data_IF_021693237627
#
_entry.id   IF_021693237627
#
_cell.length_a   1.000
_cell.length_b   1.000
_cell.length_c   1.000
_cell.angle_alpha   90.00
_cell.angle_beta   90.00
_cell.angle_gamma   90.00
#
_symmetry.space_group_name_H-M   'P 1'
#
loop_
_entity.id
_entity.type
_entity.pdbx_description
1 polymer ?
#
# COMPACT_ATOMS: atom_id res chain seq x y z
N UNK A 1 -45.87 17.24 28.92
CA UNK A 1 -44.93 16.68 29.03
C UNK A 1 -43.69 16.83 27.87
N UNK A 2 -43.23 17.78 27.86
CA UNK A 2 -42.09 18.13 27.08
C UNK A 2 -40.59 17.04 26.79
N UNK A 3 -40.26 16.31 25.82
CA UNK A 3 -39.19 15.61 25.44
C UNK A 3 -37.73 15.87 25.87
N UNK A 4 -37.28 15.71 26.53
CA UNK A 4 -35.97 16.18 26.80
C UNK A 4 -35.02 16.22 25.87
N UNK A 5 -34.71 17.34 25.29
CA UNK A 5 -33.40 17.71 24.30
C UNK A 5 -32.50 17.23 24.36
N UNK A 6 -31.80 15.90 23.79
CA UNK A 6 -30.68 15.69 23.59
C UNK A 6 -29.30 16.94 23.64
N UNK A 7 -28.68 17.06 24.23
CA UNK A 7 -27.36 17.73 24.61
C UNK A 7 -26.39 17.86 22.87
N UNK A 8 -26.67 18.83 21.96
CA UNK A 8 -26.13 19.23 21.20
C UNK A 8 -24.19 18.78 20.94
N UNK A 9 -23.76 17.69 21.38
CA UNK A 9 -22.45 17.71 21.04
C UNK A 9 -21.74 18.68 20.18
N UNK A 10 -21.35 19.97 21.29
CA UNK A 10 -20.91 21.03 20.54
C UNK A 10 -19.55 21.24 19.28
N UNK A 11 -19.99 21.10 17.92
CA UNK A 11 -19.07 21.09 17.17
C UNK A 11 -17.02 21.93 17.65
N UNK A 12 -16.93 21.19 17.80
CA UNK A 12 -15.61 21.82 18.17
C UNK A 12 -14.82 21.81 16.84
N UNK A 13 -15.15 23.22 16.07
CA UNK A 13 -14.19 23.60 15.12
C UNK A 13 -12.58 23.58 15.20
N UNK A 14 -12.23 22.85 15.04
CA UNK A 14 -10.50 22.10 14.62
C UNK A 14 -10.14 23.01 13.52
N UNK A 15 -9.36 24.65 14.72
CA UNK A 15 -8.32 24.91 13.63
C UNK A 15 -7.26 24.68 13.16
N UNK A 16 -7.96 24.57 11.94
CA UNK A 16 -6.72 23.91 10.60
C UNK A 16 -5.72 24.59 10.51
N UNK A 17 -5.33 25.21 11.07
CA UNK A 17 -3.79 25.53 11.55
C UNK A 17 -3.24 25.07 12.90
N UNK A 18 -3.66 24.56 13.59
CA UNK A 18 -3.10 23.46 14.19
C UNK A 18 -2.22 22.14 13.72
N UNK A 19 -0.72 22.02 14.11
CA UNK A 19 -0.29 20.66 14.15
C UNK A 19 -0.38 19.70 15.24
N UNK A 20 -0.20 18.63 14.44
CA UNK A 20 -0.11 17.51 15.14
C UNK A 20 0.82 16.52 14.59
N UNK A 21 1.27 15.70 16.15
CA UNK A 21 2.57 14.94 15.70
C UNK A 21 1.59 13.41 15.64
N UNK A 22 2.31 13.01 14.49
CA UNK A 22 2.02 12.03 13.97
C UNK A 22 2.63 10.45 13.83
N UNK A 23 2.30 9.51 14.47
CA UNK A 23 3.24 8.43 14.57
C UNK A 23 3.41 7.75 13.40
N UNK A 24 5.11 8.04 12.21
CA UNK A 24 4.89 7.13 11.71
C UNK A 24 4.59 5.76 11.34
N UNK A 25 5.10 4.83 11.86
CA UNK A 25 4.34 3.18 12.16
C UNK A 25 3.15 3.25 11.96
N UNK A 26 2.04 4.15 12.36
CA UNK A 26 0.56 3.88 12.41
C UNK A 26 0.07 4.31 10.72
N UNK A 27 0.88 5.68 10.63
CA UNK A 27 0.66 6.04 9.18
C UNK A 27 0.89 4.82 8.36
N UNK A 28 1.80 4.39 8.39
CA UNK A 28 2.92 3.16 7.38
C UNK A 28 1.68 1.76 7.49
N UNK A 29 1.52 1.51 8.41
CA UNK A 29 0.25 0.49 9.04
C UNK A 29 -0.72 0.77 8.29
N UNK A 30 -1.59 2.32 8.41
CA UNK A 30 -2.90 2.53 7.50
C UNK A 30 -2.39 2.41 6.12
N UNK A 31 -1.36 3.16 5.63
CA UNK A 31 -1.40 2.81 4.65
C UNK A 31 -1.06 1.26 3.76
N UNK A 32 -1.02 0.48 4.14
CA UNK A 32 -0.79 -0.76 4.25
C UNK A 32 -1.91 -1.75 4.08
N UNK A 33 -3.03 -1.15 5.61
CA UNK A 33 -4.00 -1.33 4.92
C UNK A 33 -5.12 -1.30 4.46
N UNK A 34 -5.65 -0.24 4.00
CA UNK A 34 -5.79 0.23 2.96
C UNK A 34 -5.20 0.52 1.23
N UNK A 35 -4.79 -0.72 1.19
CA UNK A 35 -3.57 -0.52 -0.09
C UNK A 35 -3.60 0.89 -0.61
N UNK A 36 -3.14 1.55 -0.03
CA UNK A 36 -2.80 3.30 -0.49
C UNK A 36 -1.94 3.34 -1.53
N UNK A 37 -2.14 3.62 -3.10
CA UNK A 37 -1.07 4.58 -3.42
C UNK A 37 -0.26 5.65 -3.51
N UNK A 38 0.70 5.88 -3.60
CA UNK A 38 1.23 7.10 -3.17
C UNK A 38 0.66 8.19 -4.24
N UNK A 39 0.78 7.87 -5.38
CA UNK A 39 0.52 8.39 -6.81
C UNK A 39 -0.90 9.40 -6.55
N UNK A 40 -1.70 8.19 -6.15
CA UNK A 40 -3.20 8.99 -5.93
C UNK A 40 -3.40 10.03 -5.24
N UNK A 41 -2.69 10.28 -3.96
CA UNK A 41 -2.24 11.44 -3.52
C UNK A 41 -2.66 12.56 -4.23
N UNK A 42 -1.54 12.81 -5.21
CA UNK A 42 -1.46 13.60 -6.42
C UNK A 42 -2.17 14.16 -7.09
N UNK A 43 -3.11 12.84 -7.60
CA UNK A 43 -3.56 12.83 -8.74
C UNK A 43 -5.34 13.25 -8.11
N UNK A 44 -5.94 13.92 -7.40
CA UNK A 44 -6.98 14.25 -6.25
C UNK A 44 -6.88 15.63 -5.53
N UNK A 45 -5.45 16.29 -6.00
CA UNK A 45 -5.21 17.61 -6.27
C UNK A 45 -5.47 17.40 -3.99
N UNK A 46 -5.55 16.46 -3.65
CA UNK A 46 -5.36 16.56 -2.16
C UNK A 46 -4.05 17.10 -1.58
N UNK A 47 -3.77 18.46 -1.30
CA UNK A 47 -2.53 18.74 -0.87
C UNK A 47 -2.40 18.23 0.66
N UNK A 48 -0.67 17.82 0.83
CA UNK A 48 -0.34 17.59 2.09
C UNK A 48 -0.46 15.79 2.20
N UNK A 49 -1.70 15.54 1.67
CA UNK A 49 -1.79 14.10 2.03
C UNK A 49 -0.38 13.16 1.98
N UNK A 50 -0.23 13.55 0.50
CA UNK A 50 1.48 12.79 -0.05
C UNK A 50 2.40 13.35 1.13
N UNK A 51 2.58 14.36 2.10
CA UNK A 51 3.76 14.71 2.62
C UNK A 51 3.32 13.44 4.25
N UNK A 52 1.93 13.45 4.57
CA UNK A 52 2.05 12.93 5.79
C UNK A 52 2.76 11.51 5.40
N UNK A 53 2.35 10.40 4.41
CA UNK A 53 3.36 9.56 4.09
C UNK A 53 4.70 9.62 3.71
N UNK A 54 5.34 10.55 2.95
CA UNK A 54 6.39 10.66 2.73
C UNK A 54 7.44 10.70 3.94
N UNK A 55 7.12 12.20 5.07
CA UNK A 55 7.81 12.23 6.28
C UNK A 55 7.67 10.81 7.19
N UNK A 56 6.89 9.96 7.44
CA UNK A 56 6.19 8.61 7.74
C UNK A 56 7.50 7.64 7.30
N UNK A 57 7.38 7.73 5.79
CA UNK A 57 8.64 6.79 4.99
C UNK A 57 10.00 7.27 5.95
N UNK A 58 10.10 8.68 5.69
CA UNK A 58 11.50 9.02 5.64
C UNK A 58 12.08 8.98 7.44
N UNK A 59 11.26 8.76 8.32
CA UNK A 59 11.20 8.71 9.86
C UNK A 59 11.73 7.42 9.98
N UNK A 60 11.08 6.17 9.49
CA UNK A 60 10.77 4.80 9.30
C UNK A 60 12.34 4.19 8.76
N UNK A 61 12.88 5.06 7.91
CA UNK A 61 14.05 4.85 7.37
C UNK A 61 15.05 5.20 7.96
N UNK A 62 14.94 6.04 8.69
CA UNK A 62 16.10 6.55 9.34
C UNK A 62 16.80 7.82 8.78
N UNK A 63 16.14 8.31 7.81
CA UNK A 63 16.44 9.28 6.56
C UNK A 63 15.96 11.07 7.13
N UNK A 64 15.65 10.97 8.32
CA UNK A 64 15.48 12.09 9.13
C UNK A 64 15.75 12.33 10.74
N UNK A 65 16.50 13.19 11.24
CA UNK A 65 16.57 12.95 12.98
C UNK A 65 15.15 12.75 14.00
N UNK A 66 13.84 13.13 13.17
CA UNK A 66 12.62 13.26 13.77
C UNK A 66 12.20 12.38 14.02
N UNK A 67 11.50 11.79 15.19
CA UNK A 67 10.82 10.72 15.59
C UNK A 67 9.01 10.92 15.11
N UNK A 68 9.22 12.23 14.59
CA UNK A 68 7.74 12.47 14.85
C UNK A 68 7.30 13.22 13.43
N UNK A 69 6.04 12.57 12.55
CA UNK A 69 5.58 13.36 11.57
C UNK A 69 4.77 14.96 11.90
N UNK A 70 4.98 16.28 11.55
CA UNK A 70 4.36 17.25 11.70
C UNK A 70 3.29 17.39 10.85
N UNK A 71 1.69 17.71 10.88
CA UNK A 71 0.72 17.89 10.01
C UNK A 71 -0.30 18.46 10.55
N UNK A 72 -0.68 19.39 9.54
CA UNK A 72 -1.73 20.07 10.06
C UNK A 72 -3.15 19.17 10.15
N UNK A 73 -4.43 19.96 11.07
CA UNK A 73 -5.61 18.53 10.74
C UNK A 73 -6.46 18.58 9.46
N UNK A 74 -5.42 19.49 8.56
CA UNK A 74 -6.39 19.72 6.99
C UNK A 74 -5.45 18.52 5.91
N UNK A 75 -3.88 18.60 6.36
CA UNK A 75 -3.23 17.32 5.60
C UNK A 75 -3.49 15.68 6.29
N UNK A 76 -4.07 15.59 7.54
CA UNK A 76 -4.28 14.56 8.11
C UNK A 76 -5.54 14.10 7.69
N UNK A 77 -7.02 14.78 7.38
CA UNK A 77 -7.99 14.84 6.75
C UNK A 77 -7.54 14.26 5.62
N UNK A 78 -6.81 15.44 4.51
CA UNK A 78 -6.71 14.37 3.44
C UNK A 78 -6.01 13.24 3.29
N UNK A 79 -5.19 12.85 3.93
CA UNK A 79 -4.90 11.62 4.29
C UNK A 79 -5.59 11.11 4.47
N UNK A 80 -6.33 11.07 5.71
CA UNK A 80 -7.75 9.78 5.23
C UNK A 80 -8.47 10.11 4.72
N UNK A 81 -8.85 10.82 3.63
CA UNK A 81 -9.35 10.88 2.66
C UNK A 81 -9.88 9.78 1.81
N UNK A 82 -8.44 9.33 1.74
CA UNK A 82 -7.95 7.67 0.92
C UNK A 82 -7.71 6.43 1.61
N UNK A 83 -8.55 6.99 2.84
CA UNK A 83 -8.68 5.24 3.68
C UNK A 83 -10.03 5.29 3.62
N UNK A 84 -10.54 5.48 2.53
CA UNK A 84 -11.88 4.85 2.25
C UNK A 84 -12.35 3.40 1.95
N UNK A 85 -13.08 3.03 3.07
CA UNK A 85 -13.68 1.58 2.65
C UNK A 85 -14.31 1.05 1.62
N UNK A 86 -14.77 -0.08 1.20
CA UNK A 86 -16.55 -0.32 0.63
C UNK A 86 -17.26 0.32 0.53
N UNK A 87 -17.52 0.51 1.41
CA UNK A 87 -18.66 1.25 2.03
C UNK A 87 -18.48 2.72 1.89
N UNK A 88 -17.69 3.41 1.43
CA UNK A 88 -17.61 4.95 2.12
C UNK A 88 -16.86 5.44 3.16
N UNK A 89 -16.97 4.70 4.00
CA UNK A 89 -16.23 5.36 5.72
C UNK A 89 -14.71 5.16 5.44
N UNK A 90 -14.62 5.99 6.46
CA UNK A 90 -13.13 6.98 6.59
C UNK A 90 -12.86 6.18 7.54
N UNK A 91 -11.19 5.98 7.72
CA UNK A 91 -10.59 6.05 8.96
C UNK A 91 -10.38 7.45 10.04
N UNK A 92 -10.95 7.85 10.91
CA UNK A 92 -10.66 8.86 11.64
C UNK A 92 -9.21 9.54 11.59
N UNK A 93 -8.99 10.61 11.71
CA UNK A 93 -7.87 10.88 11.28
C UNK A 93 -6.98 11.23 12.45
N UNK A 94 -7.57 11.18 13.76
CA UNK A 94 -7.62 11.06 14.81
C UNK A 94 -7.00 9.71 15.06
N UNK A 95 -6.95 8.44 14.10
CA UNK A 95 -6.16 7.24 14.77
C UNK A 95 -5.02 7.56 14.29
N UNK A 96 -4.04 8.18 13.39
CA UNK A 96 -3.09 8.86 13.19
C UNK A 96 -2.25 9.34 14.47
N UNK A 97 -2.84 9.69 15.24
CA UNK A 97 -2.49 11.25 16.08
C UNK A 97 -1.30 10.69 17.23
N UNK A 98 -0.22 10.74 17.80
CA UNK A 98 0.61 9.90 19.14
C UNK A 98 -0.33 10.85 20.23
N UNK A 99 0.10 10.22 21.49
CA UNK A 99 -0.06 10.79 22.20
C UNK A 99 0.67 11.30 23.17
N UNK A 100 0.50 12.56 23.83
CA UNK A 100 1.26 13.62 24.88
C UNK A 100 2.31 12.81 25.56
N UNK A 101 1.87 11.73 26.41
CA UNK A 101 2.68 10.50 26.96
C UNK A 101 4.14 10.56 26.73
N UNK A 102 4.00 9.98 25.50
CA UNK A 102 5.08 9.41 24.31
C UNK A 102 5.89 10.76 24.03
N UNK A 103 5.67 11.87 24.16
CA UNK A 103 5.75 12.90 23.28
C UNK A 103 6.82 14.05 24.41
N UNK A 104 8.70 13.56 24.36
CA UNK A 104 8.98 14.39 24.95
C UNK A 104 9.54 16.05 25.03
N UNK A 105 8.88 16.60 24.12
CA UNK A 105 8.69 17.71 23.84
C UNK A 105 9.71 18.17 23.26
N UNK A 106 10.92 17.42 22.70
CA UNK A 106 12.40 18.20 22.26
C UNK A 106 12.48 18.06 20.36
N UNK A 107 11.43 17.61 19.69
CA UNK A 107 11.62 17.77 18.42
C UNK A 107 10.95 18.99 17.92
N UNK A 108 11.93 20.06 17.24
CA UNK A 108 12.08 21.32 16.63
C UNK A 108 11.51 20.61 15.22
N UNK A 109 11.16 21.85 15.30
CA UNK A 109 11.41 23.20 14.17
C UNK A 109 11.03 24.66 14.48
N UNK A 110 10.86 25.31 15.44
CA UNK A 110 10.93 26.95 15.20
C UNK A 110 10.50 27.89 16.76
N UNK A 111 11.16 28.11 17.34
CA UNK A 111 10.56 29.67 17.92
C UNK A 111 9.23 30.14 18.10
N UNK A 112 8.45 29.74 17.31
CA UNK A 112 7.21 31.42 16.04
C UNK A 112 5.78 30.01 16.40
N UNK A 113 6.30 29.36 16.27
CA UNK A 113 4.65 28.32 16.45
C UNK A 113 4.31 28.18 17.52
N UNK A 114 2.93 28.77 18.00
CA UNK A 114 2.69 28.27 19.63
C UNK A 114 1.50 26.53 19.17
N UNK A 115 2.38 25.73 19.17
CA UNK A 115 2.03 24.18 19.03
C UNK A 115 1.24 24.11 20.09
N UNK A 116 0.30 24.64 20.25
CA UNK A 116 -0.97 23.62 21.36
C UNK A 116 -0.60 21.96 20.96
N UNK A 117 -0.01 21.25 21.40
CA UNK A 117 0.16 19.95 21.30
C UNK A 117 -1.21 18.91 22.21
N UNK A 118 -2.53 19.40 21.67
CA UNK A 118 -3.94 18.85 22.26
C UNK A 118 -4.01 17.28 21.50
N UNK A 119 -3.18 16.08 22.40
CA UNK A 119 -2.98 14.65 22.05
C UNK A 119 -4.60 14.34 22.26
N UNK A 120 -5.16 13.56 21.79
CA UNK A 120 -6.59 13.31 21.90
C UNK A 120 -6.45 11.73 22.92
N UNK A 121 -7.56 11.79 23.66
CA UNK A 121 -7.81 10.42 24.42
C UNK A 121 -7.41 9.66 23.80
N UNK A 122 -6.66 9.20 23.93
CA UNK A 122 -6.56 7.67 23.22
C UNK A 122 -6.97 6.47 24.62
N UNK A 123 -7.75 5.16 23.81
CA UNK A 123 -7.77 4.35 24.51
C UNK A 123 -7.03 2.64 24.15
N UNK A 124 -6.69 1.71 25.41
CA UNK A 124 -6.22 1.27 25.30
C UNK A 124 -6.97 0.02 25.13
N UNK A 125 -7.38 -0.44 24.03
CA UNK A 125 -7.62 -2.22 23.31
C UNK A 125 -7.42 -3.15 24.29
N UNK A 126 -8.64 -3.79 24.42
CA UNK A 126 -8.57 -5.41 25.37
C UNK A 126 -8.76 -5.68 24.23
N UNK A 127 -7.83 -6.44 23.14
CA UNK A 127 -7.82 -7.02 21.82
C UNK A 127 -8.37 -8.33 22.21
N UNK A 128 -8.11 -9.13 23.17
CA UNK A 128 -8.27 -10.68 23.22
C UNK A 128 -10.09 -10.50 23.79
N UNK A 129 -10.15 -9.64 24.37
CA UNK A 129 -11.55 -9.40 24.74
C UNK A 129 -12.94 -8.87 23.33
N UNK A 130 -12.07 -8.03 22.97
CA UNK A 130 -12.93 -7.62 21.34
C UNK A 130 -12.90 -9.05 20.44
N UNK A 131 -12.04 -9.35 20.20
CA UNK A 131 -11.73 -10.82 19.21
C UNK A 131 -12.92 -11.78 20.14
N UNK A 132 -13.23 -12.08 21.33
CA UNK A 132 -14.13 -13.05 22.47
C UNK A 132 -15.06 -12.18 22.10
N UNK A 133 -15.57 -11.20 22.22
CA UNK A 133 -17.05 -10.16 21.73
C UNK A 133 -17.43 -10.61 20.99
N UNK A 134 -16.58 -10.44 19.46
CA UNK A 134 -17.16 -10.66 17.98
C UNK A 134 -17.25 -12.51 17.90
N UNK A 135 -16.78 -13.21 18.26
CA UNK A 135 -17.10 -14.58 18.57
C UNK A 135 -18.48 -14.92 19.35
N UNK A 136 -18.61 -14.49 20.51
CA UNK A 136 -20.02 -14.64 21.23
C UNK A 136 -20.92 -13.91 20.50
N UNK A 137 -20.57 -13.01 19.72
CA UNK A 137 -21.87 -12.43 18.74
C UNK A 137 -22.21 -12.96 17.35
N UNK A 138 -21.12 -14.01 17.21
CA UNK A 138 -21.14 -14.83 16.02
C UNK A 138 -20.61 -14.13 14.89
N UNK A 139 -20.13 -13.11 14.55
CA UNK A 139 -19.71 -12.07 13.34
C UNK A 139 -18.40 -12.61 12.79
N UNK A 140 -18.50 -13.10 11.05
CA UNK A 140 -17.42 -12.68 10.81
C UNK A 140 -16.19 -11.67 11.16
N UNK A 141 -15.07 -11.30 10.52
CA UNK A 141 -14.72 -10.22 10.55
C UNK A 141 -14.55 -9.52 9.79
N UNK A 142 -15.29 -9.94 8.02
CA UNK A 142 -16.13 -8.97 7.49
C UNK A 142 -17.42 -8.55 7.61
N UNK A 143 -18.23 -9.54 8.20
CA UNK A 143 -19.30 -8.65 9.30
C UNK A 143 -19.48 -7.87 9.50
N UNK A 144 -18.55 -7.44 11.14
CA UNK A 144 -17.98 -6.83 11.93
C UNK A 144 -17.44 -5.15 11.10
N UNK A 145 -16.59 -5.71 10.26
CA UNK A 145 -15.78 -4.42 9.12
C UNK A 145 -16.86 -3.73 8.23
N UNK A 146 -18.40 -4.67 8.02
CA UNK A 146 -19.38 -3.96 7.59
C UNK A 146 -20.34 -3.46 8.47
N UNK A 147 -20.30 -3.98 9.60
CA UNK A 147 -21.23 -2.65 10.39
C UNK A 147 -20.74 -1.83 11.20
N UNK A 148 -18.95 -1.86 11.09
CA UNK A 148 -18.82 -0.61 12.05
C UNK A 148 -18.21 0.13 10.95
N UNK A 149 -18.27 -0.07 10.02
CA UNK A 149 -17.92 0.70 8.16
C UNK A 149 -16.25 0.84 8.52
N UNK A 150 -15.66 -0.15 9.30
CA UNK A 150 -13.91 -0.24 9.24
C UNK A 150 -13.47 -1.60 8.17
N UNK A 151 -12.35 -0.70 7.29
CA UNK A 151 -11.35 -2.45 6.52
C UNK A 151 -11.97 -3.27 7.36
N UNK A 152 -11.66 -4.18 7.01
CA UNK A 152 -11.45 -5.90 7.37
C UNK A 152 -10.22 -6.14 8.21
N UNK A 153 -9.38 -5.77 7.48
CA UNK A 153 -7.61 -5.76 7.89
C UNK A 153 -7.51 -4.99 8.72
N UNK A 154 -8.15 -3.39 9.18
CA UNK A 154 -8.64 -3.03 10.23
C UNK A 154 -8.52 -3.88 11.41
N UNK A 155 -10.10 -4.45 11.57
CA UNK A 155 -10.84 -5.77 12.23
C UNK A 155 -9.37 -6.28 12.88
N UNK A 156 -8.64 -7.12 12.29
CA UNK A 156 -8.18 -7.70 12.04
C UNK A 156 -6.69 -7.40 13.00
N UNK A 157 -6.17 -6.25 12.68
CA UNK A 157 -4.94 -5.84 13.21
C UNK A 157 -5.33 -5.55 14.78
N UNK A 158 -6.63 -5.10 15.16
CA UNK A 158 -7.00 -4.66 16.37
C UNK A 158 -7.32 -6.03 17.29
N UNK A 159 -7.70 -6.99 16.44
CA UNK A 159 -7.60 -8.22 16.90
C UNK A 159 -6.45 -9.25 17.32
N UNK A 160 -5.68 -8.85 16.82
CA UNK A 160 -4.10 -9.25 16.90
C UNK A 160 -3.56 -8.60 17.73
N UNK A 161 -3.82 -6.91 18.33
CA UNK A 161 -3.30 -6.56 19.29
C UNK A 161 -2.44 -6.00 19.07
N UNK A 162 -2.10 -6.17 17.37
CA UNK A 162 -1.18 -4.75 16.69
C UNK A 162 -1.41 -3.45 16.43
N UNK A 163 -2.71 -3.61 16.67
CA UNK A 163 -3.25 -1.86 17.22
C UNK A 163 -4.06 -1.76 18.24
N UNK A 164 -2.93 -1.60 19.15
CA UNK A 164 -3.47 -1.47 20.57
C UNK A 164 -4.15 -0.37 21.23
N UNK A 165 -4.49 0.66 20.53
CA UNK A 165 -4.91 2.40 20.86
C UNK A 165 -6.01 2.49 19.80
N UNK A 166 -6.87 2.92 20.23
CA UNK A 166 -7.76 3.70 19.54
C UNK A 166 -8.70 4.79 20.18
N UNK A 167 -9.20 5.50 19.08
CA UNK A 167 -9.79 6.76 19.97
C UNK A 167 -11.22 6.24 20.33
N UNK A 168 -11.68 7.38 21.04
CA UNK A 168 -13.50 7.14 21.41
C UNK A 168 -14.51 6.77 20.87
N UNK A 169 -14.29 7.70 19.19
CA UNK A 169 -15.12 7.44 18.48
C UNK A 169 -15.34 5.93 17.53
N UNK A 170 -14.08 5.22 17.24
CA UNK A 170 -13.83 4.29 17.02
C UNK A 170 -14.34 2.85 18.16
N UNK A 171 -13.76 3.23 19.59
CA UNK A 171 -14.63 2.68 20.49
C UNK A 171 -16.47 2.54 20.65
N UNK A 172 -17.09 3.83 20.32
CA UNK A 172 -18.31 4.06 19.99
C UNK A 172 -19.04 3.01 18.98
N UNK A 173 -18.60 2.90 17.78
CA UNK A 173 -18.58 2.05 17.14
C UNK A 173 -18.52 0.92 16.77
N UNK A 174 -17.16 0.14 17.82
CA UNK A 174 -16.86 -1.30 18.04
C UNK A 174 -18.31 -1.66 19.15
N UNK A 175 -18.20 -1.28 20.77
CA UNK A 175 -19.45 -1.18 21.43
C UNK A 175 -21.19 -1.34 21.03
N UNK A 176 -21.20 -0.60 19.93
CA UNK A 176 -22.65 -0.53 19.41
C UNK A 176 -22.35 -1.83 18.42
N UNK A 177 -21.79 -1.99 17.95
CA UNK A 177 -21.33 -3.24 16.90
C UNK A 177 -21.33 -4.62 17.56
N UNK A 178 -20.89 -4.84 18.42
CA UNK A 178 -20.24 -5.90 19.17
C UNK A 178 -21.37 -6.02 21.00
N UNK A 179 -22.54 -4.95 20.97
CA UNK A 179 -23.30 -4.45 21.51
C UNK A 179 -23.35 -5.52 23.11
N UNK A 180 -21.57 -4.66 23.26
CA UNK A 180 -20.59 -4.73 24.91
C UNK A 180 -20.24 -2.86 25.54
N UNK A 181 -20.48 -3.08 26.65
CA UNK A 181 -19.76 -2.42 27.41
C UNK A 181 -18.76 -2.03 26.84
N UNK A 182 -18.13 -0.50 26.95
CA UNK A 182 -17.29 -0.13 26.05
C UNK A 182 -16.12 -0.10 27.56
N UNK A 183 -15.92 -0.11 28.96
CA UNK A 183 -14.99 -0.86 29.61
C UNK A 183 -14.52 -1.94 29.78
N UNK A 184 -14.98 -2.75 29.11
CA UNK A 184 -14.89 -3.86 28.79
C UNK A 184 -14.32 -3.86 27.38
N UNK A 185 -13.84 -3.05 26.64
CA UNK A 185 -13.58 -3.16 25.66
C UNK A 185 -12.26 -2.50 25.72
N UNK A 186 -12.56 -1.66 26.26
CA UNK A 186 -11.04 -0.64 26.75
C UNK A 186 -10.36 0.05 28.21
N UNK A 187 -9.59 0.05 28.32
CA UNK A 187 -9.07 0.92 29.37
C UNK A 187 -8.22 2.20 29.05
N UNK A 188 -8.89 3.09 30.04
CA UNK A 188 -8.00 4.34 29.65
C UNK A 188 -6.25 4.26 30.48
N UNK A 189 -5.72 4.89 28.97
CA UNK A 189 -4.80 5.06 29.09
C UNK A 189 -3.72 5.74 29.88
N UNK A 190 -3.05 5.47 31.34
CA UNK A 190 -3.39 6.21 32.36
C UNK A 190 -2.25 7.23 32.20
N UNK A 191 -2.74 8.73 32.12
CA UNK A 191 -1.75 9.95 31.70
C UNK A 191 -0.80 9.67 32.78
N UNK A 192 0.47 9.62 31.67
CA UNK A 192 1.41 9.63 32.68
C UNK A 192 1.37 11.45 33.33
N UNK A 193 1.74 10.44 34.54
CA UNK A 193 1.20 11.68 35.58
C UNK A 193 2.62 12.70 35.76
N UNK A 194 2.37 13.54 35.12
CA UNK A 194 3.59 14.33 34.35
C UNK A 194 4.21 15.42 36.79
N UNK A 195 4.07 14.63 37.44
CA UNK A 195 4.67 14.94 38.52
C UNK A 195 5.82 16.03 38.50
N UNK A 196 5.39 17.22 38.85
CA UNK A 196 6.91 17.54 38.83
C UNK A 196 7.93 17.46 39.86
N UNK A 197 8.67 17.19 39.43
CA UNK A 197 10.11 16.09 40.14
C UNK A 197 10.53 17.02 41.69
N UNK A 198 9.44 16.41 42.62
CA UNK A 198 9.92 16.79 43.91
C UNK A 198 10.58 15.54 44.66
N UNK A 199 11.82 15.92 45.04
CA UNK A 199 12.57 14.85 46.15
C UNK A 199 11.52 14.28 47.41
N UNK A 200 11.46 13.22 47.77
CA UNK A 200 11.59 12.47 48.75
C UNK A 200 10.47 11.04 48.97
N UNK A 201 11.35 9.99 49.56
CA UNK A 201 10.81 8.60 50.42
C UNK A 201 9.53 7.90 50.38
N UNK A 202 9.87 6.59 50.13
CA UNK A 202 9.34 5.60 50.46
C UNK A 202 8.61 4.84 51.88
N UNK A 203 7.82 3.94 52.51
CA UNK A 203 7.46 2.91 51.37
C UNK A 203 5.70 2.50 52.05
N UNK A 204 5.84 0.97 51.31
CA UNK A 204 4.71 -0.05 52.00
C UNK A 204 3.59 -0.52 51.52
N UNK A 205 3.44 -1.66 50.76
CA UNK A 205 2.39 -2.77 51.06
C UNK A 205 1.22 -2.75 50.64
N UNK A 206 -0.05 -3.55 50.28
CA UNK A 206 0.56 -4.71 50.45
C UNK A 206 -0.59 -5.99 49.73
N UNK A 207 -0.42 -7.29 48.71
CA UNK A 207 -1.75 -8.21 48.56
C UNK A 207 -2.62 -8.35 48.36
N UNK A 208 -3.39 -9.33 47.36
CA UNK A 208 -3.46 -10.69 46.82
C UNK A 208 -4.19 -11.05 45.84
N UNK A 209 -3.77 -12.21 45.28
CA UNK A 209 -4.89 -13.27 44.36
C UNK A 209 -6.13 -13.25 44.03
N UNK A 210 -6.28 -14.07 42.90
CA UNK A 210 -7.54 -15.36 42.90
C UNK A 210 -7.84 -15.43 41.22
N UNK A 211 -7.25 -16.49 41.19
CA UNK A 211 -7.75 -17.69 39.88
C UNK A 211 -9.02 -18.27 40.40
N UNK A 212 -9.83 -19.52 39.43
CA UNK A 212 -9.80 -19.91 38.64
C UNK A 212 -10.53 -20.17 37.38
N UNK A 213 -10.35 -21.00 36.24
CA UNK A 213 -10.61 -22.34 35.61
C UNK A 213 -12.36 -22.44 35.51
N UNK A 214 -12.41 -23.24 34.35
CA UNK A 214 -12.70 -24.43 33.56
C UNK A 214 -13.50 -24.38 31.96
N UNK A 215 -12.86 -25.39 31.44
CA UNK A 215 -13.09 -26.35 30.28
C UNK A 215 -14.58 -26.76 29.99
N UNK A 216 -15.18 -27.07 28.51
CA UNK A 216 -14.65 -27.58 27.39
C UNK A 216 -16.34 -27.93 26.69
N UNK A 217 -16.43 -28.23 25.21
CA UNK A 217 -16.77 -28.86 24.83
C UNK A 217 -16.70 -28.64 22.61
N UNK A 218 -16.16 -29.93 22.67
CA UNK A 218 -15.75 -30.33 21.15
C UNK A 218 -17.59 -30.82 20.71
N UNK A 219 -18.01 -30.88 19.21
CA UNK A 219 -17.57 -32.02 18.51
C UNK A 219 -17.41 -31.89 16.72
N UNK A 220 -17.07 -32.91 16.48
CA UNK A 220 -16.85 -33.86 15.16
C UNK A 220 -17.33 -33.51 13.65
N UNK A 221 -16.19 -33.57 12.74
CA UNK A 221 -16.58 -34.11 11.63
C UNK A 221 -17.52 -34.33 10.53
N UNK A 222 -17.22 -33.79 9.32
CA UNK A 222 -17.91 -34.39 7.84
C UNK A 222 -16.37 -34.37 6.63
N UNK A 223 -16.41 -35.56 5.95
CA UNK A 223 -15.45 -35.75 5.02
C UNK A 223 -16.24 -35.54 3.56
N UNK A 224 -16.19 -35.01 2.49
CA UNK A 224 -16.13 -35.29 1.30
C UNK A 224 -14.99 -35.24 0.26
N UNK A 225 -15.03 -36.27 -0.48
CA UNK A 225 -13.94 -36.44 -1.30
C UNK A 225 -14.45 -35.73 -2.92
N UNK A 226 -13.35 -35.37 -3.69
CA UNK A 226 -13.60 -35.05 -5.01
C UNK A 226 -12.31 -34.95 -5.78
N UNK A 227 -12.25 -35.89 -6.76
CA UNK A 227 -10.87 -36.49 -7.63
C UNK A 227 -11.55 -35.28 -9.15
N UNK A 228 -10.01 -35.26 -9.37
CA UNK A 228 -9.67 -34.29 -10.34
C UNK A 228 -7.78 -34.59 -10.73
N UNK A 229 -7.19 -35.41 -11.80
CA UNK A 229 -7.98 -34.96 -13.18
C UNK A 229 -7.03 -34.16 -14.11
N UNK A 230 -6.09 -35.62 -14.06
CA UNK A 230 -3.98 -34.89 -14.83
C UNK A 230 -4.76 -34.44 -16.06
N UNK A 231 -4.73 -33.55 -16.23
CA UNK A 231 -3.64 -32.92 -17.98
C UNK A 231 -2.80 -31.98 -17.60
N UNK A 232 -1.92 -32.70 -18.39
CA UNK A 232 -0.27 -32.05 -18.61
C UNK A 232 0.16 -31.97 -20.33
N UNK A 233 0.97 -30.43 -20.25
CA UNK A 233 1.12 -30.18 -21.16
C UNK A 233 0.71 -28.99 -22.36
N UNK A 234 1.28 -27.81 -23.05
CA UNK A 234 2.53 -27.31 -23.08
C UNK A 234 2.84 -26.10 -23.07
N UNK A 235 3.63 -24.97 -22.58
CA UNK A 235 4.19 -24.19 -23.35
C UNK A 235 4.19 -23.34 -23.83
N UNK A 236 4.18 -21.64 -24.07
CA UNK A 236 5.20 -20.67 -24.45
C UNK A 236 4.86 -19.38 -23.65
N UNK A 237 5.53 -19.26 -22.81
CA UNK A 237 5.76 -17.65 -21.75
C UNK A 237 6.36 -16.69 -21.67
N UNK A 238 7.35 -16.50 -22.55
CA UNK A 238 7.83 -15.23 -22.80
C UNK A 238 8.31 -14.54 -23.80
N UNK A 239 8.22 -15.32 -25.12
CA UNK A 239 7.40 -14.21 -26.21
C UNK A 239 5.98 -13.49 -26.05
N UNK A 240 4.98 -13.49 -25.37
CA UNK A 240 4.12 -12.99 -25.28
C UNK A 240 4.20 -11.53 -25.58
N UNK A 241 5.03 -10.83 -25.11
CA UNK A 241 5.07 -9.21 -24.92
C UNK A 241 5.45 -9.14 -26.25
N UNK A 242 6.19 -9.78 -26.88
CA UNK A 242 6.66 -8.94 -28.34
C UNK A 242 5.97 -9.63 -29.54
N UNK A 243 4.93 -10.28 -29.48
CA UNK A 243 4.13 -11.21 -30.53
C UNK A 243 2.77 -10.76 -30.70
N UNK A 244 1.92 -9.87 -29.24
CA UNK A 244 0.50 -9.87 -29.31
C UNK A 244 0.47 -8.49 -29.34
N UNK A 245 0.37 -7.76 -31.35
CA UNK A 245 -0.18 -6.25 -31.10
C UNK A 245 -1.97 -6.55 -30.58
N UNK A 246 -1.66 -5.91 -29.74
CA UNK A 246 -3.28 -5.52 -28.85
C UNK A 246 -3.71 -4.93 -30.37
N UNK A 247 -3.75 -4.63 -31.66
CA UNK A 247 -4.30 -3.83 -32.45
C UNK A 247 -4.05 -4.44 -33.64
N UNK A 248 -5.42 -4.88 -34.43
CA UNK A 248 -5.04 -5.26 -36.06
C UNK A 248 -4.63 -3.93 -36.69
N UNK A 249 -3.07 -4.18 -37.55
CA UNK A 249 -3.15 -3.37 -38.33
C UNK A 249 -4.03 -2.51 -39.34
N UNK A 250 -4.75 -2.20 -39.17
CA UNK A 250 -5.51 -0.83 -39.73
C UNK A 250 -4.94 -0.21 -40.71
N UNK A 251 -5.14 -0.94 -41.89
CA UNK A 251 -4.67 0.03 -42.96
C UNK A 251 -5.56 1.44 -43.50
N UNK A 252 -5.26 2.59 -42.81
CA UNK A 252 -5.80 3.74 -43.24
C UNK A 252 -5.11 4.03 -44.62
N UNK A 253 -6.36 3.85 -45.45
CA UNK A 253 -5.72 5.01 -46.71
C UNK A 253 -5.79 5.92 -46.70
N UNK A 254 -4.29 6.21 -47.01
CA UNK A 254 -3.76 7.68 -47.14
C UNK A 254 -4.36 8.35 -48.11
N UNK A 255 -5.59 9.39 -48.01
CA UNK A 255 -5.74 10.48 -49.49
C UNK A 255 -4.54 11.47 -48.92
N UNK A 256 -4.25 12.03 -50.10
CA UNK A 256 -2.96 12.87 -50.47
C UNK A 256 -3.44 14.17 -49.47
N UNK A 257 -2.31 14.31 -48.50
CA UNK A 257 -2.50 15.40 -47.33
C UNK A 257 -2.38 17.05 -47.88
N UNK A 258 -3.28 17.80 -48.02
CA UNK A 258 -2.58 19.28 -48.26
C UNK A 258 -1.71 19.86 -47.79
N UNK A 259 -0.91 20.04 -48.44
CA UNK A 259 0.85 21.22 -48.05
C UNK A 259 0.39 21.91 -46.93
N UNK A 260 0.58 21.64 -45.43
CA UNK A 260 0.30 22.53 -44.21
C UNK A 260 1.80 22.67 -43.40
N UNK A 261 2.79 23.65 -43.83
CA UNK A 261 4.00 23.95 -43.57
C UNK A 261 3.31 24.78 -42.20
N UNK A 262 3.04 24.05 -41.36
CA UNK A 262 2.72 24.42 -39.60
C UNK A 262 4.29 24.00 -39.21
N UNK A 263 4.60 25.40 -38.92
CA UNK A 263 5.88 25.16 -37.92
C UNK A 263 5.93 24.68 -36.99
N UNK A 264 6.38 22.85 -36.94
CA UNK A 264 6.02 22.58 -35.47
C UNK A 264 7.25 23.56 -35.07
N UNK A 265 6.86 23.23 -33.82
CA UNK A 265 7.93 24.18 -32.29
C UNK A 265 9.24 23.76 -32.74
N UNK A 266 10.05 23.58 -32.92
CA UNK A 266 11.00 22.60 -32.54
C UNK A 266 11.74 22.62 -31.01
N UNK A 267 10.81 23.31 -30.40
CA UNK A 267 11.05 22.99 -28.90
C UNK A 267 10.47 21.99 -28.68
N UNK A 268 9.22 20.92 -29.18
CA UNK A 268 9.03 19.75 -28.89
C UNK A 268 9.86 18.34 -29.21
N UNK A 269 10.69 18.70 -30.25
CA UNK A 269 11.81 17.60 -30.51
C UNK A 269 12.77 17.74 -29.62
N UNK A 270 13.19 18.55 -28.75
CA UNK A 270 13.99 18.10 -27.57
C UNK A 270 13.85 17.96 -26.25
N UNK A 271 12.29 17.87 -26.26
CA UNK A 271 11.47 17.17 -25.05
C UNK A 271 11.59 15.50 -25.02
N UNK A 272 11.29 15.23 -23.88
CA UNK A 272 11.26 13.57 -23.83
C UNK A 272 9.42 13.09 -24.32
N UNK A 273 8.62 14.17 -24.26
CA UNK A 273 7.35 14.26 -24.61
C UNK A 273 6.98 14.00 -26.57
N UNK A 274 6.24 12.75 -26.33
CA UNK A 274 6.17 12.12 -27.70
C UNK A 274 5.42 11.10 -27.96
N UNK A 275 5.38 10.16 -29.18
CA UNK A 275 5.28 8.84 -29.24
C UNK A 275 6.54 7.98 -29.30
N UNK A 276 7.29 6.74 -29.19
CA UNK A 276 8.13 6.05 -29.19
C UNK A 276 8.15 4.73 -29.22
N UNK A 277 8.25 4.36 -30.33
CA UNK A 277 8.96 3.12 -30.71
C UNK A 277 9.90 2.19 -30.02
N UNK A 278 9.58 1.46 -28.97
CA UNK A 278 10.68 0.58 -28.34
C UNK A 278 11.49 -0.59 -28.99
N UNK A 279 12.48 -1.01 -28.72
CA UNK A 279 12.95 -2.17 -29.38
C UNK A 279 12.12 -3.19 -29.15
N UNK A 280 11.68 -3.58 -28.16
CA UNK A 280 10.17 -4.93 -28.11
C UNK A 280 9.30 -4.33 -28.71
N UNK A 281 8.76 -3.76 -29.58
CA UNK A 281 7.43 -3.49 -30.49
C UNK A 281 6.72 -2.86 -29.33
N UNK A 282 6.82 -2.09 -28.15
CA UNK A 282 5.71 -1.05 -27.74
C UNK A 282 5.63 -0.43 -27.97
N UNK A 283 4.49 0.02 -28.17
CA UNK A 283 3.90 2.19 -28.75
C UNK A 283 4.02 2.93 -27.40
N UNK A 284 4.98 3.79 -26.78
CA UNK A 284 4.76 4.40 -25.43
C UNK A 284 4.38 5.58 -25.97
N UNK A 285 3.60 6.70 -25.42
CA UNK A 285 3.14 7.38 -25.65
C UNK A 285 3.70 8.75 -24.39
N UNK A 286 4.38 9.35 -24.29
CA UNK A 286 4.80 10.38 -23.23
C UNK A 286 4.18 11.76 -23.08
N UNK A 287 3.37 11.98 -22.53
CA UNK A 287 2.95 13.43 -22.80
C UNK A 287 3.41 14.49 -21.77
N UNK A 288 3.43 15.58 -22.22
CA UNK A 288 4.28 16.85 -21.26
C UNK A 288 4.24 17.11 -19.82
N UNK A 289 2.72 16.47 -19.04
CA UNK A 289 2.39 16.21 -17.89
C UNK A 289 3.45 15.66 -17.00
N UNK A 290 3.82 14.92 -17.52
CA UNK A 290 4.53 13.90 -16.87
C UNK A 290 3.88 12.39 -16.57
N UNK A 291 3.19 11.88 -17.43
CA UNK A 291 2.83 10.74 -17.93
C UNK A 291 3.31 9.96 -19.13
N UNK A 292 3.38 8.80 -18.63
CA UNK A 292 3.88 7.81 -20.28
C UNK A 292 2.49 6.83 -20.05
N UNK A 293 2.42 6.30 -20.87
CA UNK A 293 1.40 5.58 -21.61
C UNK A 293 1.63 4.18 -22.43
N UNK A 294 1.69 2.70 -21.90
CA UNK A 294 2.14 1.75 -22.56
C UNK A 294 0.64 1.21 -22.91
N UNK A 295 -0.20 1.07 -23.98
CA UNK A 295 -1.83 0.67 -23.77
C UNK A 295 -2.45 1.25 -22.37
N UNK A 296 -3.31 0.17 -22.19
CA UNK A 296 -3.60 0.12 -20.65
C UNK A 296 -2.89 0.64 -19.44
N UNK A 297 -1.76 0.85 -19.41
CA UNK A 297 -0.39 0.28 -18.60
C UNK A 297 -0.51 2.10 -18.49
N UNK A 298 -0.56 2.89 -17.04
CA UNK A 298 -0.09 4.52 -16.85
C UNK A 298 0.81 4.24 -16.25
N UNK A 299 1.97 5.58 -16.29
CA UNK A 299 3.25 5.20 -15.54
C UNK A 299 3.43 6.95 -15.41
N UNK A 300 4.60 7.19 -14.51
CA UNK A 300 4.97 8.95 -14.42
C UNK A 300 6.50 8.72 -14.48
N UNK A 301 5.97 9.93 -15.21
CA UNK A 301 7.82 10.52 -15.83
C UNK A 301 8.33 11.70 -15.01
N UNK A 302 9.51 11.70 -14.68
CA UNK A 302 10.23 12.98 -14.45
C UNK A 302 11.73 13.27 -14.87
N UNK A 303 12.22 14.16 -15.00
CA UNK A 303 13.90 14.81 -15.16
C UNK A 303 14.49 14.12 -14.13
N UNK A 304 15.65 13.41 -14.21
CA UNK A 304 16.70 13.16 -13.37
C UNK A 304 17.49 14.09 -13.63
N UNK A 305 18.24 14.34 -14.83
CA UNK A 305 19.20 15.46 -15.12
C UNK A 305 19.17 16.05 -16.42
N UNK A 306 18.88 17.51 -16.68
CA UNK A 306 18.57 18.26 -17.37
C UNK A 306 19.60 18.12 -18.51
N UNK A 307 20.77 18.15 -18.15
CA UNK A 307 21.93 18.61 -18.58
C UNK A 307 21.94 17.18 -19.73
N UNK A 308 21.85 16.29 -19.11
CA UNK A 308 22.62 14.99 -19.48
C UNK A 308 21.38 14.63 -20.23
N UNK A 309 20.34 15.36 -20.26
CA UNK A 309 19.13 14.68 -21.33
C UNK A 309 18.34 13.36 -20.64
N UNK A 310 18.56 13.10 -19.21
CA UNK A 310 18.33 11.82 -18.71
C UNK A 310 16.47 12.08 -17.52
N UNK A 311 15.90 10.92 -18.40
CA UNK A 311 14.59 10.96 -17.28
C UNK A 311 14.83 9.49 -16.60
N UNK A 312 13.84 9.51 -15.89
CA UNK A 312 13.18 7.96 -15.29
C UNK A 312 11.43 8.24 -15.36
N UNK A 313 11.00 7.37 -15.96
CA UNK A 313 9.99 6.16 -15.93
C UNK A 313 9.56 5.23 -14.90
N UNK A 314 8.78 5.76 -14.25
CA UNK A 314 8.04 4.69 -13.18
C UNK A 314 6.61 3.75 -13.61
N UNK A 315 6.46 2.83 -13.91
CA UNK A 315 5.22 1.99 -14.14
C UNK A 315 4.52 1.43 -12.71
N UNK A 316 3.63 1.59 -12.53
CA UNK A 316 2.76 0.28 -11.85
C UNK A 316 3.92 -0.80 -11.32
N UNK A 317 4.34 -1.42 -9.79
CA UNK A 317 4.49 -2.50 -10.03
C UNK A 317 3.90 -3.74 -10.51
N UNK A 318 4.60 -5.20 -11.10
CA UNK A 318 3.99 -6.07 -10.71
C UNK A 318 3.60 -6.59 -9.37
N UNK A 319 2.42 -7.23 -8.99
CA UNK A 319 2.13 -7.50 -7.61
C UNK A 319 1.53 -8.94 -7.74
N UNK A 320 2.37 -9.76 -7.79
CA UNK A 320 2.18 -11.42 -7.97
C UNK A 320 1.75 -11.90 -6.46
N UNK A 321 0.09 -12.92 -6.31
CA UNK A 321 0.00 -13.19 -5.27
C UNK A 321 -0.29 -15.09 -5.44
N UNK A 322 0.53 -15.60 -4.78
CA UNK A 322 0.95 -17.30 -4.99
C UNK A 322 0.71 -17.93 -3.85
N UNK A 323 -0.17 -19.26 -3.91
CA UNK A 323 -0.32 -19.91 -3.15
C UNK A 323 0.87 -21.55 -3.33
N UNK A 324 1.56 -21.95 -2.16
CA UNK A 324 2.43 -23.25 -2.13
C UNK A 324 1.59 -24.39 -2.17
N UNK A 325 2.31 -25.31 -2.97
CA UNK A 325 1.32 -26.55 -3.02
C UNK A 325 1.44 -26.89 -1.21
N UNK A 326 0.70 -28.40 -2.07
CA UNK A 326 0.50 -28.71 -0.19
C UNK A 326 1.62 -29.74 0.01
N UNK A 327 2.58 -29.94 -1.06
CA UNK A 327 3.80 -30.55 -1.12
C UNK A 327 4.92 -29.88 -0.61
N UNK A 328 4.91 -28.90 -1.31
CA UNK A 328 6.09 -27.38 -0.76
C UNK A 328 6.67 -26.86 -2.04
N UNK A 329 6.50 -27.65 -3.55
CA UNK A 329 7.19 -27.99 -4.21
C UNK A 329 6.48 -27.11 -5.46
N UNK A 330 5.58 -25.99 -5.54
CA UNK A 330 5.10 -25.41 -6.71
C UNK A 330 4.25 -24.41 -6.27
N UNK A 331 4.20 -22.95 -6.63
CA UNK A 331 4.27 -21.64 -6.44
C UNK A 331 3.02 -21.79 -7.51
N UNK A 332 1.47 -21.14 -7.23
CA UNK A 332 0.69 -20.92 -8.28
C UNK A 332 -0.22 -19.84 -8.34
N UNK A 333 -0.61 -19.10 -8.75
CA UNK A 333 -1.70 -17.84 -8.59
C UNK A 333 -1.40 -16.74 -10.01
N UNK A 334 -2.06 -15.65 -9.35
CA UNK A 334 -1.65 -14.35 -10.73
C UNK A 334 -1.50 -13.13 -9.95
N UNK A 335 -0.72 -12.19 -11.44
CA UNK A 335 -0.92 -10.95 -10.93
C UNK A 335 -1.90 -10.27 -10.46
N UNK A 336 -1.62 -8.97 -10.40
CA UNK A 336 -2.65 -7.38 -10.15
C UNK A 336 -2.84 -7.39 -11.80
N UNK A 337 -2.54 -7.85 -13.04
CA UNK A 337 -3.49 -8.11 -13.91
C UNK A 337 -3.91 -9.12 -14.47
N UNK A 338 -3.73 -10.07 -13.44
CA UNK A 338 -4.95 -11.69 -13.67
C UNK A 338 -3.85 -12.29 -14.65
N UNK A 339 -2.93 -11.77 -14.96
CA UNK A 339 -2.08 -12.67 -15.44
C UNK A 339 -1.98 -14.24 -14.81
N UNK A 340 -1.75 -15.46 -15.39
CA UNK A 340 -1.16 -16.41 -14.27
C UNK A 340 0.15 -16.61 -14.10
N UNK A 341 0.51 -16.93 -13.19
CA UNK A 341 2.22 -17.18 -12.54
C UNK A 341 2.43 -18.72 -11.91
N UNK A 342 3.28 -19.34 -12.35
CA UNK A 342 3.81 -20.78 -12.05
C UNK A 342 5.09 -20.60 -11.57
N UNK A 343 5.61 -21.17 -10.79
CA UNK A 343 6.76 -21.71 -10.46
C UNK A 343 6.69 -23.33 -10.03
N UNK A 344 8.17 -24.21 -10.25
CA UNK A 344 8.61 -24.86 -9.38
C UNK A 344 9.93 -25.04 -8.89
N UNK A 345 9.86 -25.49 -7.06
CA UNK A 345 10.78 -25.42 -6.43
C UNK A 345 11.69 -26.26 -7.33
N UNK A 346 13.60 -25.80 -7.39
CA UNK A 346 14.38 -26.24 -8.13
C UNK A 346 15.08 -27.18 -7.22
N UNK A 347 15.00 -26.92 -5.45
CA UNK A 347 15.91 -27.77 -4.81
C UNK A 347 15.33 -28.38 -4.11
N UNK A 348 14.47 -29.62 -3.58
CA UNK A 348 13.51 -30.21 -2.52
C UNK A 348 14.27 -29.59 -1.23
N UNK A 349 14.61 -28.43 -0.60
CA UNK A 349 14.63 -28.12 0.98
C UNK A 349 13.76 -29.59 1.64
N UNK A 350 14.19 -30.45 2.22
CA UNK A 350 13.99 -31.48 3.29
C UNK A 350 13.42 -31.12 4.37
N UNK A 351 12.64 -29.75 4.23
CA UNK A 351 11.91 -29.50 5.12
C UNK A 351 11.01 -30.28 5.79
N UNK A 352 10.49 -31.37 6.73
CA UNK A 352 9.69 -32.57 7.11
C UNK A 352 8.55 -31.53 7.41
N UNK A 353 7.48 -31.17 6.20
CA UNK A 353 6.75 -30.26 6.27
C UNK A 353 5.11 -30.87 7.15
N UNK A 354 5.37 -30.94 8.30
CA UNK A 354 4.31 -31.56 9.20
C UNK A 354 3.44 -30.11 9.82
N UNK A 355 3.49 -29.02 9.76
CA UNK A 355 2.73 -28.70 10.42
C UNK A 355 1.97 -27.44 9.41
N UNK A 356 0.27 -27.56 9.51
CA UNK A 356 -0.59 -26.52 8.79
C UNK A 356 -0.07 -24.79 8.35
N UNK A 357 0.34 -24.44 9.23
CA UNK A 357 1.06 -23.06 9.23
C UNK A 357 2.30 -22.60 8.18
N UNK A 358 1.86 -22.24 7.14
CA UNK A 358 3.31 -21.94 6.43
C UNK A 358 3.87 -20.74 6.85
N UNK A 359 4.97 -20.89 7.18
CA UNK A 359 6.29 -19.83 7.75
C UNK A 359 7.03 -19.23 6.39
N UNK A 360 7.71 -18.20 6.50
CA UNK A 360 8.40 -17.27 5.96
C UNK A 360 9.51 -18.49 4.96
N UNK A 361 10.14 -18.98 5.85
CA UNK A 361 10.97 -20.00 5.31
C UNK A 361 10.37 -20.93 4.23
N UNK A 362 9.45 -20.89 4.13
CA UNK A 362 8.82 -22.02 3.32
C UNK A 362 8.39 -21.67 2.00
N UNK A 363 9.06 -20.29 1.72
CA UNK A 363 8.53 -19.85 0.51
C UNK A 363 10.02 -19.53 -0.13
N UNK A 364 11.51 -19.37 0.62
CA UNK A 364 12.98 -19.22 0.56
C UNK A 364 13.36 -20.32 -0.47
N UNK A 365 14.48 -20.08 -1.00
CA UNK A 365 14.62 -20.74 -2.25
C UNK A 365 15.38 -20.79 -4.02
N UNK A 366 15.42 -21.63 -4.45
CA UNK A 366 15.35 -21.30 -5.77
C UNK A 366 13.91 -21.94 -6.48
N UNK A 367 13.43 -20.65 -7.37
CA UNK A 367 12.08 -21.45 -8.18
C UNK A 367 12.22 -21.19 -9.35
N UNK A 368 12.08 -21.92 -10.32
CA UNK A 368 12.01 -22.13 -11.67
C UNK A 368 10.42 -22.04 -11.96
N UNK A 369 10.42 -20.59 -12.50
CA UNK A 369 9.13 -19.74 -12.72
C UNK A 369 8.59 -20.64 -14.11
N UNK A 370 7.36 -20.19 -14.42
CA UNK A 370 6.70 -21.32 -16.18
C UNK A 370 7.44 -20.87 -17.09
N UNK A 371 8.06 -19.19 -17.19
CA UNK A 371 8.64 -19.06 -18.37
C UNK A 371 10.18 -19.43 -18.36
N UNK A 372 10.99 -20.47 -17.24
CA UNK A 372 11.92 -20.33 -17.16
C UNK A 372 12.76 -19.68 -16.92
N UNK A 373 12.76 -18.79 -16.19
CA UNK A 373 13.58 -17.66 -15.40
C UNK A 373 13.34 -18.73 -13.66
N UNK A 374 15.11 -18.68 -13.67
CA UNK A 374 15.31 -18.95 -12.22
C UNK A 374 15.11 -17.86 -11.02
N UNK A 375 14.09 -17.71 -10.17
CA UNK A 375 14.06 -17.28 -8.98
C UNK A 375 14.61 -16.95 -8.03
N UNK A 376 15.29 -16.92 -7.36
CA UNK A 376 15.64 -16.84 -5.44
C UNK A 376 15.05 -15.70 -4.86
N UNK A 377 13.94 -16.92 -3.70
CA UNK A 377 13.56 -15.59 -2.63
C UNK A 377 14.37 -15.60 -1.63
N UNK A 378 15.14 -15.16 -1.06
CA UNK A 378 15.83 -14.99 -0.06
C UNK A 378 15.24 -14.68 1.70
N UNK A 379 15.63 -14.82 2.77
CA UNK A 379 15.07 -14.67 4.02
C UNK A 379 15.23 -13.35 4.07
N UNK A 380 15.53 -12.05 3.63
CA UNK A 380 15.62 -10.77 3.94
C UNK A 380 14.95 -10.17 3.16
N UNK A 381 13.58 -10.55 2.80
CA UNK A 381 12.30 -10.54 2.03
C UNK A 381 12.82 -9.72 0.56
N UNK A 382 14.00 -10.33 0.09
CA UNK A 382 14.37 -9.90 -1.29
C UNK A 382 13.98 -11.13 -2.35
N UNK A 383 13.68 -10.81 -3.45
CA UNK A 383 13.79 -11.64 -4.42
C UNK A 383 14.57 -11.26 -5.43
N UNK A 384 14.73 -12.18 -6.41
CA UNK A 384 15.65 -11.84 -7.80
C UNK A 384 15.55 -12.65 -8.69
N UNK A 385 15.29 -12.28 -9.88
CA UNK A 385 14.89 -13.18 -10.91
C UNK A 385 15.51 -12.90 -12.20
N UNK A 386 16.40 -13.40 -12.43
CA UNK A 386 17.68 -12.97 -13.74
C UNK A 386 17.93 -11.24 -13.02
N UNK A 387 17.42 -10.28 -14.24
CA UNK A 387 17.90 -8.80 -14.15
C UNK A 387 16.66 -8.15 -13.40
N UNK A 388 15.89 -8.96 -12.94
CA UNK A 388 14.41 -8.57 -11.90
C UNK A 388 14.77 -8.92 -10.57
N UNK A 389 14.43 -7.33 -9.97
CA UNK A 389 14.61 -7.18 -8.47
C UNK A 389 13.63 -7.11 -7.73
N UNK A 390 13.05 -7.88 -6.69
CA UNK A 390 11.62 -7.35 -6.01
C UNK A 390 11.73 -7.35 -4.71
N UNK A 391 10.59 -6.80 -3.60
CA UNK A 391 10.76 -7.52 -2.44
C UNK A 391 9.21 -8.22 -2.64
N UNK A 392 9.42 -9.03 -0.92
CA UNK A 392 8.11 -10.38 -0.83
C UNK A 392 7.91 -10.25 0.48
N UNK A 393 6.42 -10.83 0.97
CA UNK A 393 6.13 -10.91 2.36
C UNK A 393 4.60 -11.83 2.19
N UNK A 394 4.75 -12.44 3.18
CA UNK A 394 3.47 -13.02 3.30
C UNK A 394 2.17 -12.35 3.67
N UNK A 395 1.06 -12.50 3.04
CA UNK A 395 -0.54 -12.54 3.72
C UNK A 395 -1.19 -13.57 3.45
N UNK A 396 -2.72 -13.88 4.55
CA UNK A 396 -3.33 -14.71 4.15
C UNK A 396 -2.60 -16.25 3.72
N UNK A 397 -1.46 -16.52 4.49
CA UNK A 397 -1.50 -17.89 3.63
C UNK A 397 -0.72 -17.99 2.86
N UNK A 398 -0.56 -16.58 1.29
CA UNK A 398 -0.07 -17.01 0.13
C UNK A 398 1.42 -15.64 0.04
N UNK A 399 2.40 -15.97 -0.79
CA UNK A 399 3.35 -15.18 -0.73
C UNK A 399 3.25 -14.21 -1.83
N UNK A 400 3.66 -12.91 -1.20
CA UNK A 400 3.14 -11.47 -2.15
C UNK A 400 4.45 -10.84 -2.82
N UNK A 401 4.61 -11.33 -3.80
CA UNK A 401 6.19 -10.53 -4.97
C UNK A 401 5.70 -9.32 -5.67
N UNK A 402 6.41 -8.14 -5.00
CA UNK A 402 6.45 -7.00 -5.36
C UNK A 402 7.42 -6.48 -6.41
N UNK A 403 7.14 -6.37 -7.74
CA UNK A 403 8.18 -6.32 -8.72
C UNK A 403 8.45 -5.18 -9.46
N UNK A 404 9.15 -3.81 -8.75
CA UNK A 404 8.66 -2.59 -9.16
C UNK A 404 9.70 -2.16 -11.10
N UNK A 405 8.92 -1.49 -11.48
CA UNK A 405 9.59 -1.06 -12.54
C UNK A 405 9.88 0.14 -12.80
N UNK A 406 11.05 0.25 -13.87
CA UNK A 406 11.20 1.44 -13.44
C UNK A 406 12.73 1.70 -14.32
N UNK A 407 12.28 2.66 -15.46
CA UNK A 407 13.31 2.91 -16.60
C UNK A 407 14.12 4.15 -16.58
N UNK A 408 15.30 4.56 -16.36
CA UNK A 408 15.80 5.25 -16.99
C UNK A 408 16.31 5.35 -18.61
N UNK A 409 15.66 6.60 -18.78
CA UNK A 409 15.69 7.06 -20.38
C UNK A 409 16.47 7.81 -20.85
N UNK A 410 17.40 7.94 -21.43
CA UNK A 410 18.54 9.18 -22.09
C UNK A 410 18.17 9.82 -23.72
N UNK A 411 18.06 11.03 -23.72
CA UNK A 411 17.04 11.33 -24.97
C UNK A 411 18.36 11.71 -25.65
N UNK A 412 18.66 11.41 -27.18
CA UNK A 412 19.31 12.07 -28.26
C UNK A 412 19.44 13.28 -27.95
N UNK A 413 21.33 13.69 -28.73
CA UNK A 413 21.02 15.01 -29.16
C UNK A 413 20.29 15.91 -29.89
N UNK A 414 19.70 15.07 -31.07
CA UNK A 414 18.55 15.02 -32.20
C UNK A 414 16.86 14.97 -31.17
N UNK A 415 17.10 14.37 -30.04
CA UNK A 415 15.51 13.66 -29.68
C UNK A 415 14.75 12.45 -30.59
N UNK A 416 15.22 12.09 -31.55
CA UNK A 416 14.66 11.03 -32.05
C UNK A 416 15.13 9.86 -32.16
N UNK A 417 16.27 9.40 -30.58
CA UNK A 417 16.64 8.08 -30.24
C UNK A 417 16.26 8.34 -28.71
N UNK A 418 16.08 7.30 -28.01
CA UNK A 418 16.41 7.03 -26.52
C UNK A 418 17.11 6.00 -26.18
N UNK A 419 18.22 5.89 -25.36
CA UNK A 419 18.84 4.73 -24.74
C UNK A 419 18.01 4.05 -23.18
N UNK A 420 17.37 2.98 -23.37
CA UNK A 420 16.31 2.77 -21.74
C UNK A 420 17.58 1.71 -21.53
N UNK A 421 17.52 1.99 -19.54
CA UNK A 421 18.31 0.95 -19.40
C UNK A 421 17.04 0.76 -18.00
N UNK A 422 16.48 -0.38 -18.04
CA UNK A 422 15.59 -1.06 -16.89
C UNK A 422 16.25 -2.31 -16.45
N UNK A 423 15.41 -2.81 -15.59
CA UNK A 423 15.38 -4.19 -15.11
C UNK A 423 15.28 -5.40 -15.70
N UNK A 424 15.25 -4.99 -16.92
CA UNK A 424 15.14 -6.06 -18.00
C UNK A 424 16.63 -6.22 -18.96
N UNK A 425 16.90 -4.88 -18.88
CA UNK A 425 18.35 -4.88 -19.46
C UNK A 425 18.52 -3.47 -19.86
N UNK A 426 19.51 -3.11 -20.95
CA UNK A 426 19.55 -2.13 -21.97
C UNK A 426 18.31 -2.49 -23.53
N UNK A 427 17.77 -1.21 -22.98
CA UNK A 427 16.65 -1.06 -24.80
C UNK A 427 17.14 0.13 -25.31
N UNK A 428 16.76 0.06 -26.66
CA UNK A 428 16.16 1.48 -27.42
C UNK A 428 14.54 1.76 -27.64
N UNK A 429 14.85 3.01 -28.06
CA UNK A 429 13.30 3.29 -28.52
C UNK A 429 13.92 4.28 -29.87
N UNK A 430 12.96 4.74 -30.86
CA UNK A 430 13.00 5.86 -31.80
C UNK A 430 11.57 6.19 -31.80
N UNK A 431 11.48 7.78 -31.95
CA UNK A 431 10.68 8.56 -31.98
C UNK A 431 9.77 8.67 -33.19
N UNK A 432 8.71 7.94 -32.81
CA UNK A 432 6.91 8.17 -33.52
C UNK A 432 6.95 9.40 -34.33
N UNK A 433 7.93 9.71 -35.35
CA UNK A 433 7.25 11.64 -36.22
C UNK A 433 5.96 11.74 -36.88
N UNK A 434 5.59 10.55 -36.75
CA UNK A 434 4.20 10.73 -37.47
C UNK A 434 3.00 10.79 -36.61
N UNK A 435 3.21 10.51 -35.30
CA UNK A 435 2.15 10.26 -34.08
C UNK A 435 1.90 11.54 -33.24
N UNK A 436 0.38 11.59 -34.13
CA UNK A 436 -0.50 13.22 -33.38
C UNK A 436 -0.33 12.55 -31.73
N UNK A 437 0.13 12.85 -30.93
CA UNK A 437 0.32 13.18 -29.49
C UNK A 437 -0.83 13.53 -28.89
N UNK A 438 -1.84 14.28 -29.93
CA UNK A 438 -2.72 15.05 -29.42
C UNK A 438 -3.75 15.42 -29.51
N UNK A 439 -4.33 14.42 -29.96
CA UNK A 439 -5.85 14.31 -31.06
C UNK A 439 -7.04 13.61 -29.56
N UNK A 440 -6.60 13.60 -28.67
CA UNK A 440 -7.72 12.89 -27.58
C UNK A 440 -7.83 14.32 -26.49
N UNK A 441 -7.76 15.06 -26.37
CA UNK A 441 -8.61 16.43 -25.82
C UNK A 441 -9.71 16.68 -26.62
N UNK A 442 -10.87 15.81 -26.77
CA UNK A 442 -12.14 15.79 -27.09
C UNK A 442 -12.52 16.57 -25.92
N UNK A 443 -13.04 17.82 -26.68
CA UNK A 443 -13.80 19.16 -25.94
C UNK A 443 -15.40 18.27 -25.62
N UNK A 444 -15.16 18.04 -24.42
CA UNK A 444 -16.65 17.65 -23.68
C UNK A 444 -16.89 19.33 -23.16
N UNK A 445 -17.74 19.75 -23.91
CA UNK A 445 -18.55 20.57 -23.17
C UNK A 445 -20.15 20.37 -23.62
#
# INVERSE_FOLDING_TARGET
MSEPTEPQQSDRTLDDTNYYAVNAERVMQVFKAFQMRPSHFSAEGKSGAQSVYYNARKIINNRTSNQWGHHTAKALKNFCYFTQSENQSLLPWQELIEHSGNYDGLEGAGRRTGNQLKTLNQLHLKHKAMLSARQQCELSQQQLAEQTALPQRFIELMETGKWPSITQATLDLLSTALNIDQSKLCTPIPEASTTPETLADTPDSHTADSNPAIEPATPTHHTLHYRAGLFILAVFGLFFWARHPLYPPGQQSIAPLPDSTHHADNTQLHSLSGCWNWSNNSHIIITPSGTAHNGIFSATWHIIDTDKRRYRITWPSFVDTLALSAEGDTLSGHNNFNIPINATRKSSSTSDFTDSDFTDSDFTGQWLWGNGITAEIRTDASIIAGPLQGTWYTAGGKLIIEWPLVDTVTLSADGLSLKIHNQFGPANATRDINCQANQHTKADT
#
